data_IF_911169614245
#
_entry.id   IF_911169614245
#
_cell.length_a   1.000
_cell.length_b   1.000
_cell.length_c   1.000
_cell.angle_alpha   90.00
_cell.angle_beta   90.00
_cell.angle_gamma   90.00
#
_symmetry.space_group_name_H-M   'P 1'
#
loop_
_entity.id
_entity.type
_entity.pdbx_description
1 polymer ?
#
# COMPACT_ATOMS: atom_id res chain seq x y z
N UNK A 1 -38.97 -75.66 26.93
CA UNK A 1 -37.72 -74.47 26.87
C UNK A 1 -38.41 -73.46 26.78
N UNK A 2 -38.63 -72.51 28.22
CA UNK A 2 -38.77 -71.12 27.64
C UNK A 2 -37.51 -70.22 27.57
N UNK A 3 -37.31 -69.62 26.04
CA UNK A 3 -36.17 -68.61 26.19
C UNK A 3 -36.40 -67.30 26.52
N UNK A 4 -35.90 -66.98 27.40
CA UNK A 4 -35.74 -65.20 28.28
C UNK A 4 -35.20 -64.11 26.86
N UNK A 5 -35.77 -63.53 26.42
CA UNK A 5 -35.41 -62.40 25.60
C UNK A 5 -34.14 -61.33 26.50
N UNK A 6 -32.65 -61.36 25.96
CA UNK A 6 -32.06 -60.79 26.35
C UNK A 6 -32.07 -58.93 25.70
N UNK A 7 -32.32 -58.33 26.70
CA UNK A 7 -32.55 -56.90 26.05
C UNK A 7 -30.89 -55.97 26.60
N UNK A 8 -30.42 -55.46 25.41
CA UNK A 8 -28.85 -54.75 25.58
C UNK A 8 -28.57 -53.82 26.08
N UNK A 9 -28.03 -53.39 26.80
CA UNK A 9 -27.76 -52.50 27.71
C UNK A 9 -28.01 -51.11 27.34
N UNK A 10 -28.54 -50.30 27.39
CA UNK A 10 -28.75 -48.46 26.66
C UNK A 10 -27.34 -48.10 26.52
N UNK A 11 -26.53 -47.42 25.78
CA UNK A 11 -25.74 -46.51 25.45
C UNK A 11 -25.67 -44.91 26.34
N UNK A 12 -24.92 -44.91 26.95
CA UNK A 12 -24.70 -43.54 27.77
C UNK A 12 -24.61 -42.33 26.93
N UNK A 13 -25.98 -41.89 27.18
CA UNK A 13 -25.95 -40.50 26.09
C UNK A 13 -24.62 -39.24 26.84
N UNK A 14 -23.92 -39.32 26.11
CA UNK A 14 -22.65 -38.26 26.19
C UNK A 14 -23.30 -37.18 26.22
N UNK A 15 -23.47 -36.22 27.18
CA UNK A 15 -24.11 -35.03 27.46
C UNK A 15 -22.59 -34.11 27.81
N UNK A 16 -22.45 -33.50 26.28
CA UNK A 16 -21.08 -32.61 26.59
C UNK A 16 -21.59 -31.57 27.44
N UNK A 17 -20.30 -30.82 28.47
CA UNK A 17 -20.92 -29.96 29.53
C UNK A 17 -21.44 -28.63 28.63
N UNK A 18 -21.87 -27.93 28.93
CA UNK A 18 -22.35 -26.62 28.79
C UNK A 18 -21.18 -25.82 28.49
N UNK A 19 -20.05 -25.78 29.58
CA UNK A 19 -18.66 -25.30 29.19
C UNK A 19 -18.28 -25.99 28.58
N UNK A 20 -17.61 -26.56 28.07
CA UNK A 20 -17.02 -27.27 27.11
C UNK A 20 -18.01 -26.90 25.72
N UNK A 21 -19.42 -26.66 25.07
CA UNK A 21 -19.99 -26.13 23.80
C UNK A 21 -19.58 -24.54 23.84
N UNK A 22 -19.14 -24.07 25.14
CA UNK A 22 -19.10 -22.05 25.31
C UNK A 22 -17.69 -22.27 25.08
N UNK A 23 -16.21 -23.04 25.25
CA UNK A 23 -14.99 -22.84 25.28
C UNK A 23 -15.14 -22.94 23.35
N UNK A 24 -15.34 -24.17 22.76
CA UNK A 24 -15.62 -24.24 21.29
C UNK A 24 -16.09 -23.26 20.65
N UNK A 25 -17.27 -22.78 21.02
CA UNK A 25 -17.58 -21.28 20.46
C UNK A 25 -16.49 -20.02 20.71
N UNK A 26 -16.28 -20.16 21.35
CA UNK A 26 -15.09 -19.28 21.98
C UNK A 26 -13.78 -19.31 21.09
N UNK A 27 -13.79 -20.05 20.93
CA UNK A 27 -12.46 -20.92 20.36
C UNK A 27 -12.09 -20.40 18.56
N UNK A 28 -14.19 -20.82 18.28
CA UNK A 28 -14.22 -20.73 17.11
C UNK A 28 -14.21 -19.24 16.65
N UNK A 29 -14.63 -18.15 17.17
CA UNK A 29 -14.83 -16.96 17.25
C UNK A 29 -13.46 -16.13 17.41
N UNK A 30 -12.78 -16.92 18.18
CA UNK A 30 -11.05 -16.17 17.81
C UNK A 30 -10.52 -16.79 16.91
N UNK A 31 -10.69 -18.15 16.51
CA UNK A 31 -10.46 -18.02 15.00
C UNK A 31 -10.78 -17.72 13.75
N UNK A 32 -12.24 -17.73 13.93
CA UNK A 32 -12.91 -17.08 12.75
C UNK A 32 -13.06 -15.42 12.73
N UNK A 33 -12.74 -14.64 13.46
CA UNK A 33 -12.35 -13.29 13.28
C UNK A 33 -11.58 -13.05 12.43
N UNK A 34 -9.82 -12.98 12.57
CA UNK A 34 -9.32 -12.69 11.96
C UNK A 34 -9.13 -13.09 10.33
N UNK A 35 -9.80 -14.11 9.82
CA UNK A 35 -10.38 -14.69 8.84
C UNK A 35 -11.15 -13.37 8.26
N UNK A 36 -11.81 -12.89 8.98
CA UNK A 36 -12.96 -12.15 7.81
C UNK A 36 -12.05 -10.83 8.67
N UNK A 37 -11.12 -10.52 8.82
CA UNK A 37 -10.36 -8.88 8.93
C UNK A 37 -9.85 -8.50 7.63
N UNK A 38 -9.16 -9.67 6.71
CA UNK A 38 -8.47 -9.20 5.00
C UNK A 38 -9.71 -8.69 4.19
N UNK A 39 -11.12 -9.70 4.47
CA UNK A 39 -12.39 -9.18 3.05
C UNK A 39 -12.78 -8.17 3.50
N UNK A 40 -13.06 -7.44 4.54
CA UNK A 40 -13.46 -6.67 4.82
C UNK A 40 -12.33 -4.99 4.68
N UNK A 41 -11.03 -5.48 4.88
CA UNK A 41 -9.84 -3.97 4.27
C UNK A 41 -10.01 -4.17 3.01
N UNK A 42 -10.21 -5.24 2.32
CA UNK A 42 -9.95 -4.99 0.79
C UNK A 42 -10.83 -4.32 0.15
N UNK A 43 -12.23 -4.48 0.53
CA UNK A 43 -13.76 -3.89 0.15
C UNK A 43 -13.51 -2.57 0.56
N UNK A 44 -12.32 -1.60 1.57
CA UNK A 44 -12.37 0.05 1.30
C UNK A 44 -10.92 0.02 0.84
N UNK A 45 -10.19 -0.65 0.21
CA UNK A 45 -9.45 -0.50 -0.94
C UNK A 45 -9.57 0.31 -2.19
N UNK A 46 -10.67 0.10 -2.94
CA UNK A 46 -11.39 0.31 -4.35
C UNK A 46 -11.44 2.17 -4.34
N UNK A 47 -9.87 3.10 -4.01
CA UNK A 47 -10.10 4.31 -4.24
C UNK A 47 -10.61 4.74 -5.49
N UNK A 48 -11.55 5.49 -5.41
CA UNK A 48 -12.01 6.32 -6.37
C UNK A 48 -11.09 7.24 -7.21
N UNK A 49 -10.16 7.07 -8.50
CA UNK A 49 -9.21 7.86 -8.88
C UNK A 49 -10.55 8.88 -9.96
N UNK A 50 -10.26 10.32 -9.03
CA UNK A 50 -11.49 11.23 -9.69
C UNK A 50 -10.87 11.58 -10.80
N UNK A 51 -10.96 10.80 -12.31
CA UNK A 51 -10.70 11.19 -13.75
C UNK A 51 -11.39 12.59 -14.29
N UNK A 52 -10.88 13.90 -13.52
CA UNK A 52 -11.27 14.88 -13.77
C UNK A 52 -10.27 15.80 -14.56
N UNK A 53 -10.58 16.34 -15.85
CA UNK A 53 -9.86 16.99 -16.53
C UNK A 53 -8.86 16.88 -17.30
N UNK A 54 -8.85 15.60 -18.47
CA UNK A 54 -8.73 15.60 -19.76
C UNK A 54 -9.36 16.69 -20.78
N UNK A 55 -9.41 17.60 -21.40
CA UNK A 55 -10.14 18.40 -22.47
C UNK A 55 -9.53 17.56 -23.67
N UNK A 56 -10.24 16.61 -24.57
CA UNK A 56 -10.14 16.67 -26.10
C UNK A 56 -10.24 17.31 -26.83
N UNK A 57 -9.90 18.03 -27.65
CA UNK A 57 -9.66 18.57 -28.92
C UNK A 57 -9.69 17.87 -30.37
N UNK A 58 -11.07 18.01 -30.72
CA UNK A 58 -11.43 17.84 -32.48
C UNK A 58 -10.12 16.78 -32.99
N UNK A 59 -10.88 15.90 -34.33
CA UNK A 59 -12.12 16.35 -34.82
C UNK A 59 -12.16 15.18 -35.69
N UNK A 60 -13.45 14.95 -36.96
CA UNK A 60 -13.61 14.04 -37.80
C UNK A 60 -14.11 12.76 -37.75
N UNK A 61 -15.24 12.68 -37.97
CA UNK A 61 -16.04 12.22 -38.66
C UNK A 61 -16.21 10.73 -39.71
N UNK A 62 -17.47 10.28 -39.89
CA UNK A 62 -17.88 8.96 -40.08
C UNK A 62 -18.30 7.54 -39.99
N UNK A 63 -19.32 7.29 -39.20
CA UNK A 63 -19.69 5.72 -39.97
C UNK A 63 -19.36 4.90 -38.86
N UNK A 64 -20.81 4.34 -38.24
CA UNK A 64 -20.96 2.81 -37.79
C UNK A 64 -19.81 1.64 -37.33
N UNK A 65 -20.15 1.49 -36.17
CA UNK A 65 -20.13 0.13 -35.77
C UNK A 65 -20.35 0.22 -34.13
N UNK A 66 -21.56 -0.29 -33.14
CA UNK A 66 -21.48 -0.17 -32.09
C UNK A 66 -20.67 -1.20 -31.36
N UNK A 67 -19.53 -0.86 -30.84
CA UNK A 67 -18.52 -1.71 -29.93
C UNK A 67 -18.23 -0.49 -28.72
N UNK A 68 -18.61 -1.35 -27.69
CA UNK A 68 -18.36 -0.39 -26.56
C UNK A 68 -17.03 -0.46 -26.46
N UNK A 69 -16.60 1.18 -25.99
CA UNK A 69 -15.41 1.30 -26.15
C UNK A 69 -14.34 0.72 -25.24
N UNK A 70 -14.12 -0.49 -24.89
CA UNK A 70 -12.89 -0.84 -24.09
C UNK A 70 -12.00 0.30 -23.94
N UNK A 71 -11.93 0.70 -22.60
CA UNK A 71 -11.18 1.89 -21.97
C UNK A 71 -9.72 1.36 -22.25
N UNK A 72 -9.25 1.99 -23.35
CA UNK A 72 -7.86 1.59 -23.14
C UNK A 72 -7.71 2.81 -22.34
N UNK A 73 -7.06 1.79 -20.92
CA UNK A 73 -5.93 2.41 -20.08
C UNK A 73 -4.64 2.58 -20.63
N UNK A 74 -4.73 4.10 -21.21
CA UNK A 74 -3.48 3.38 -21.97
C UNK A 74 -2.03 3.37 -21.08
N UNK A 75 -1.90 2.42 -21.54
CA UNK A 75 -0.65 1.51 -20.77
C UNK A 75 0.45 2.65 -20.70
N UNK A 76 0.99 3.03 -19.76
CA UNK A 76 1.91 4.08 -19.54
C UNK A 76 3.20 3.44 -19.44
N UNK A 77 4.24 2.63 -19.91
CA UNK A 77 5.34 2.52 -19.01
C UNK A 77 6.18 3.70 -18.52
N UNK A 78 6.07 3.51 -16.86
CA UNK A 78 6.74 4.53 -16.64
C UNK A 78 8.57 4.26 -16.03
N UNK A 79 8.87 2.87 -17.02
CA UNK A 79 10.49 2.44 -16.39
C UNK A 79 11.18 3.23 -17.75
N UNK A 80 10.56 3.36 -19.04
CA UNK A 80 11.34 4.19 -20.13
C UNK A 80 11.23 5.72 -20.21
N UNK A 81 12.07 6.44 -20.35
CA UNK A 81 12.23 7.72 -19.94
C UNK A 81 13.79 8.28 -20.36
N UNK A 82 13.42 9.68 -19.91
CA UNK A 82 14.70 10.52 -20.00
C UNK A 82 14.60 11.17 -17.94
N UNK A 83 15.88 11.40 -18.24
CA UNK A 83 16.54 12.32 -16.65
C UNK A 83 16.20 14.13 -16.94
N UNK A 84 15.18 14.95 -16.57
CA UNK A 84 15.25 16.12 -17.01
C UNK A 84 15.11 16.88 -15.52
N UNK A 85 16.07 18.11 -15.92
CA UNK A 85 15.79 19.09 -14.77
C UNK A 85 14.66 19.35 -14.15
N UNK A 86 14.68 19.07 -12.80
CA UNK A 86 13.36 19.81 -12.20
C UNK A 86 13.87 21.38 -11.38
N UNK A 87 13.47 22.45 -11.58
CA UNK A 87 12.74 23.07 -11.14
C UNK A 87 12.97 23.87 -9.60
N UNK A 88 11.81 22.90 -9.25
CA UNK A 88 10.76 22.48 -7.92
C UNK A 88 11.88 22.03 -6.83
N UNK A 89 12.67 20.73 -7.42
CA UNK A 89 13.56 20.24 -6.66
C UNK A 89 14.87 21.12 -5.86
N UNK A 90 15.64 20.51 -4.96
CA UNK A 90 15.49 18.74 -4.05
C UNK A 90 14.00 19.53 -2.81
N UNK A 91 13.41 18.20 -2.97
CA UNK A 91 12.25 17.97 -2.08
C UNK A 91 12.67 17.73 -0.97
N UNK A 92 13.57 17.63 -0.39
CA UNK A 92 14.07 17.77 0.90
C UNK A 92 15.87 17.93 0.72
N UNK A 93 16.17 18.91 1.53
CA UNK A 93 17.20 18.66 1.77
C UNK A 93 18.17 17.83 3.17
N UNK A 94 19.64 17.83 3.58
CA UNK A 94 20.36 17.60 4.61
C UNK A 94 19.78 18.39 5.81
N UNK A 95 19.82 19.49 5.45
CA UNK A 95 18.93 20.56 6.94
C UNK A 95 17.25 20.44 6.87
N UNK A 96 16.44 19.51 6.12
CA UNK A 96 15.01 19.75 6.24
C UNK A 96 14.89 18.09 6.63
N UNK A 97 15.47 17.42 6.41
CA UNK A 97 14.93 15.81 6.76
C UNK A 97 16.47 15.12 7.65
N UNK A 98 15.61 14.87 8.91
CA UNK A 98 16.70 14.23 10.13
C UNK A 98 16.72 12.57 9.64
N UNK A 99 16.05 11.95 9.07
CA UNK A 99 16.16 10.81 8.67
C UNK A 99 17.43 10.47 7.16
N UNK A 100 18.38 10.90 6.94
CA UNK A 100 19.16 11.57 6.53
C UNK A 100 20.59 10.26 7.10
N UNK A 101 20.91 9.31 6.70
CA UNK A 101 21.96 9.06 7.88
C UNK A 101 23.32 9.61 7.55
N UNK A 102 23.78 9.43 8.76
CA UNK A 102 25.57 10.97 8.72
C UNK A 102 26.41 10.17 7.41
N UNK A 103 26.47 8.72 6.93
CA UNK A 103 27.32 8.43 5.78
C UNK A 103 26.67 8.71 4.45
N UNK A 104 25.72 9.15 4.48
CA UNK A 104 24.77 9.59 3.35
C UNK A 104 25.02 10.84 2.94
N UNK A 105 25.01 11.88 4.22
CA UNK A 105 25.13 13.09 4.10
C UNK A 105 25.88 14.15 3.01
N UNK A 106 26.11 13.86 1.75
CA UNK A 106 27.19 13.89 0.91
C UNK A 106 27.32 15.73 1.00
N UNK A 107 26.72 16.40 1.30
CA UNK A 107 26.52 18.03 1.40
C UNK A 107 27.10 18.18 2.91
N UNK A 108 26.75 17.35 3.93
CA UNK A 108 27.61 17.36 5.06
C UNK A 108 29.45 16.96 5.18
N UNK A 109 29.30 15.93 4.46
CA UNK A 109 30.92 15.85 4.02
C UNK A 109 31.84 16.64 2.75
N UNK A 110 31.50 17.17 2.77
CA UNK A 110 31.98 18.42 1.59
C UNK A 110 31.70 18.32 0.00
N UNK A 111 30.68 17.63 -0.27
CA UNK A 111 30.34 17.22 -1.40
C UNK A 111 30.04 18.91 -2.15
N UNK A 112 30.70 19.75 -3.56
CA UNK A 112 30.21 20.84 -3.31
C UNK A 112 29.48 21.60 -4.01
N UNK A 113 28.84 20.49 -5.22
CA UNK A 113 28.20 20.28 -6.14
C UNK A 113 26.41 20.31 -5.70
N UNK A 114 25.37 20.83 -5.95
CA UNK A 114 24.13 20.61 -5.69
C UNK A 114 23.37 20.01 -7.08
N UNK A 115 23.85 20.06 -8.07
CA UNK A 115 22.59 19.96 -9.84
C UNK A 115 22.47 18.42 -9.77
N UNK A 116 23.26 17.50 -8.73
CA UNK A 116 22.83 16.26 -8.58
C UNK A 116 21.32 16.13 -8.23
N UNK A 117 20.83 17.17 -7.35
CA UNK A 117 19.66 17.30 -6.60
C UNK A 117 18.60 17.87 -7.10
N UNK A 118 18.61 18.29 -8.45
CA UNK A 118 17.76 18.75 -9.08
C UNK A 118 17.06 18.49 -10.49
N UNK A 119 17.29 16.66 -10.60
CA UNK A 119 16.65 16.02 -11.62
C UNK A 119 15.53 15.49 -11.28
N UNK A 120 14.93 15.03 -12.12
CA UNK A 120 13.66 14.31 -11.67
C UNK A 120 13.48 13.10 -13.39
N UNK A 121 12.88 12.24 -12.91
CA UNK A 121 12.47 10.89 -14.02
C UNK A 121 11.73 11.83 -14.68
N UNK A 122 11.21 11.91 -16.25
CA UNK A 122 9.90 12.14 -16.73
C UNK A 122 10.02 10.98 -18.07
N UNK A 123 8.85 9.33 -17.90
CA UNK A 123 8.51 8.65 -18.78
C UNK A 123 8.42 9.20 -20.03
N UNK A 124 8.62 8.79 -21.19
CA UNK A 124 8.60 8.65 -22.53
C UNK A 124 6.85 9.15 -22.76
N UNK A 125 5.87 8.19 -22.37
CA UNK A 125 4.70 7.91 -22.92
C UNK A 125 3.85 8.56 -21.85
N UNK A 126 3.88 9.11 -20.65
CA UNK A 126 3.01 10.23 -19.85
C UNK A 126 4.18 10.78 -18.22
N UNK A 127 3.51 11.70 -17.80
CA UNK A 127 3.49 12.67 -16.65
C UNK A 127 3.79 11.98 -15.33
N UNK A 128 4.42 12.26 -15.00
CA UNK A 128 4.08 11.48 -12.94
C UNK A 128 4.07 12.61 -12.45
N UNK A 129 3.12 12.19 -11.74
CA UNK A 129 2.59 13.56 -10.59
C UNK A 129 3.96 13.84 -9.68
N UNK A 130 3.56 15.07 -9.26
CA UNK A 130 4.53 15.85 -8.06
C UNK A 130 4.11 14.59 -7.03
N UNK A 131 4.76 14.09 -6.08
CA UNK A 131 4.80 13.31 -4.85
C UNK A 131 4.28 14.69 -4.18
N UNK A 132 2.57 14.33 -3.54
CA UNK A 132 2.30 14.37 -2.24
C UNK A 132 2.15 14.14 -1.27
N UNK A 133 2.91 13.95 -0.56
CA UNK A 133 3.09 13.19 0.97
C UNK A 133 1.50 13.65 1.69
N UNK A 134 0.83 14.80 1.66
CA UNK A 134 -0.46 14.54 2.12
C UNK A 134 -1.55 13.10 1.31
N UNK A 135 -1.25 13.28 0.46
CA UNK A 135 -1.73 11.98 -0.85
C UNK A 135 -1.50 10.48 -0.42
N UNK A 136 -0.35 10.46 -0.48
CA UNK A 136 0.86 8.87 0.31
C UNK A 136 -0.19 8.69 1.89
N UNK A 137 0.14 9.80 2.72
CA UNK A 137 -0.70 9.36 4.11
C UNK A 137 -2.16 9.11 4.09
N UNK A 138 -3.01 9.73 3.42
CA UNK A 138 -4.16 8.92 3.14
C UNK A 138 -4.23 7.63 2.44
N UNK A 139 -3.25 8.16 1.48
CA UNK A 139 -3.57 6.43 1.14
C UNK A 139 -3.25 5.44 1.77
N UNK A 140 -2.29 5.42 2.69
CA UNK A 140 -1.89 4.75 3.40
C UNK A 140 -2.24 4.28 5.15
N UNK A 141 -3.50 5.28 4.89
CA UNK A 141 -3.80 5.64 6.63
C UNK A 141 -4.89 4.16 7.31
N UNK A 142 -4.03 3.60 8.27
CA UNK A 142 -4.82 2.41 9.03
C UNK A 142 -4.17 1.25 8.28
N UNK A 143 -2.76 1.59 7.17
CA UNK A 143 -1.84 0.30 6.91
C UNK A 143 -0.89 0.07 7.55
N UNK A 144 -0.09 -0.56 7.83
CA UNK A 144 1.68 -0.68 7.79
C UNK A 144 2.13 -1.06 6.77
N UNK A 145 3.25 -0.15 6.37
CA UNK A 145 4.03 -0.45 5.13
C UNK A 145 5.75 -0.71 5.60
N UNK A 146 6.12 -2.05 4.94
CA UNK A 146 7.49 -2.29 5.49
C UNK A 146 8.41 -2.58 4.03
N UNK A 147 9.50 -2.36 4.32
CA UNK A 147 10.49 -2.27 3.72
C UNK A 147 11.55 -3.64 3.56
N UNK A 148 11.94 -4.38 2.92
CA UNK A 148 12.24 -5.70 2.58
C UNK A 148 13.41 -6.00 1.66
N UNK A 149 14.22 -5.89 2.35
CA UNK A 149 15.65 -6.14 0.84
C UNK A 149 17.33 -5.71 1.86
N UNK A 150 18.00 -5.61 1.10
CA UNK A 150 19.35 -4.95 1.28
C UNK A 150 19.86 -3.60 2.07
N UNK A 151 21.11 -3.02 1.81
CA UNK A 151 21.46 -1.81 2.18
C UNK A 151 20.57 -0.58 1.16
N UNK A 152 20.00 -0.97 -0.39
CA UNK A 152 19.34 -0.18 -0.89
C UNK A 152 17.93 -0.05 -0.62
N UNK A 153 17.48 -1.55 -0.36
CA UNK A 153 15.91 -0.90 0.29
C UNK A 153 15.83 -0.14 1.39
N UNK A 154 16.85 -0.68 2.50
CA UNK A 154 17.05 0.54 3.57
C UNK A 154 16.96 2.06 3.28
N UNK A 155 17.56 2.49 2.19
CA UNK A 155 17.81 4.08 1.60
C UNK A 155 16.82 4.08 1.06
N UNK A 156 15.90 3.38 0.25
CA UNK A 156 14.72 3.67 -0.37
C UNK A 156 13.55 4.46 0.65
N UNK A 157 13.48 3.61 1.90
CA UNK A 157 12.51 3.78 3.19
C UNK A 157 13.35 5.03 4.24
N UNK A 158 14.16 5.68 3.80
CA UNK A 158 14.84 6.70 4.50
C UNK A 158 14.46 8.04 3.59
N UNK A 159 14.47 7.35 2.43
CA UNK A 159 14.17 8.35 1.26
C UNK A 159 12.29 8.96 1.44
N UNK A 160 12.21 8.05 1.25
CA UNK A 160 10.34 7.85 1.73
C UNK A 160 9.81 8.69 3.05
N UNK A 161 10.99 8.17 4.29
CA UNK A 161 10.79 8.91 5.38
C UNK A 161 10.96 10.50 5.18
N UNK A 162 11.96 10.77 4.21
CA UNK A 162 12.14 11.95 3.95
C UNK A 162 11.12 12.77 3.11
N UNK A 163 10.86 12.14 2.29
CA UNK A 163 9.62 12.91 1.53
C UNK A 163 8.36 12.86 2.39
N UNK A 164 8.08 12.27 3.67
CA UNK A 164 6.68 12.25 4.35
C UNK A 164 7.14 13.39 5.26
N UNK A 165 8.27 13.74 6.06
CA UNK A 165 8.75 15.02 6.57
C UNK A 165 8.63 15.91 6.62
N UNK A 166 8.28 16.53 5.63
CA UNK A 166 7.56 17.50 4.78
C UNK A 166 6.26 18.03 5.31
N UNK A 167 5.23 17.26 5.80
CA UNK A 167 3.81 17.67 6.46
C UNK A 167 3.82 16.35 7.86
N UNK A 168 4.68 15.87 8.10
CA UNK A 168 4.52 14.75 9.96
C UNK A 168 6.07 14.69 9.79
N UNK A 169 5.98 15.60 11.11
CA UNK A 169 7.30 15.59 12.05
C UNK A 169 6.74 14.27 13.26
N UNK A 170 7.73 12.85 13.03
CA UNK A 170 7.06 12.15 13.54
C UNK A 170 8.91 11.66 13.91
N UNK A 171 9.62 12.00 14.79
CA UNK A 171 10.33 11.33 15.56
C UNK A 171 10.07 10.30 15.89
N UNK A 172 8.81 9.61 16.22
CA UNK A 172 8.32 8.23 16.76
C UNK A 172 7.42 7.53 16.29
N UNK A 173 6.53 8.26 15.38
CA UNK A 173 5.31 7.79 15.00
C UNK A 173 5.18 7.20 14.11
N UNK A 174 6.23 6.88 12.93
CA UNK A 174 6.40 5.54 12.37
C UNK A 174 7.09 4.54 13.10
N UNK A 175 6.31 3.35 13.28
CA UNK A 175 6.58 2.02 13.62
C UNK A 175 6.65 1.52 12.54
N UNK A 176 8.17 1.27 11.99
CA UNK A 176 8.88 0.83 10.98
C UNK A 176 9.64 -0.60 11.31
N UNK A 177 7.91 -1.67 11.12
CA UNK A 177 8.68 -3.00 11.18
C UNK A 177 9.83 -3.63 10.24
#
# INVERSE_FOLDING_TARGET
MKFQDYEPPSSPKHMIPKVTLLAILVILIFAITPLWYPLLSYSTSHLKINKNNIPSSSSHDQGQEENLPSTYVEKCDIFSGEWVPNPKAPYYTNKTCWAIHEHQNCIKYGRPDSEFMKWRWKPSECELPIFNPFQFLEIVKGKSMAFVGDSVGRNQMQSMICLLSRVSYTKHSLLIF
#
